data_IF_355114820772
#
_entry.id   IF_355114820772
#
_cell.length_a   1.000
_cell.length_b   1.000
_cell.length_c   1.000
_cell.angle_alpha   90.00
_cell.angle_beta   90.00
_cell.angle_gamma   90.00
#
_symmetry.space_group_name_H-M   'P 1'
#
loop_
_entity.id
_entity.type
_entity.pdbx_description
1 polymer ?
#
# COMPACT_ATOMS: atom_id res chain seq x y z
N UNK A 1 18.89 -13.78 -6.89
CA UNK A 1 17.77 -13.32 -6.38
C UNK A 1 16.39 -12.92 -7.46
N UNK A 2 15.17 -13.54 -7.04
CA UNK A 2 14.06 -13.06 -7.99
C UNK A 2 13.66 -11.60 -7.54
N UNK A 3 13.55 -11.38 -8.77
CA UNK A 3 13.15 -9.35 -8.69
C UNK A 3 12.04 -9.16 -7.63
N UNK A 4 11.23 -9.86 -7.44
CA UNK A 4 10.11 -9.71 -6.90
C UNK A 4 10.70 -9.96 -4.94
N UNK A 5 11.12 -11.07 -5.06
CA UNK A 5 11.77 -11.22 -3.77
C UNK A 5 13.24 -10.17 -3.31
N UNK A 6 13.76 -9.16 -3.88
CA UNK A 6 14.49 -8.69 -4.05
C UNK A 6 14.18 -7.40 -3.78
N UNK A 7 12.57 -6.52 -4.15
CA UNK A 7 11.85 -5.83 -3.46
C UNK A 7 11.80 -6.04 -1.68
N UNK A 8 11.78 -7.14 -1.76
CA UNK A 8 11.14 -7.29 -0.21
C UNK A 8 12.48 -7.26 1.17
N UNK A 9 12.34 -6.17 1.82
CA UNK A 9 13.47 -5.73 2.28
C UNK A 9 13.61 -5.87 3.68
N UNK A 10 12.28 -6.29 4.31
CA UNK A 10 12.33 -6.32 5.84
C UNK A 10 11.19 -7.17 6.67
N UNK A 11 11.09 -8.13 7.28
CA UNK A 11 9.82 -8.46 7.83
C UNK A 11 9.36 -7.66 9.21
N UNK A 12 8.63 -7.05 9.64
CA UNK A 12 8.26 -6.34 10.83
C UNK A 12 7.61 -7.85 12.01
N UNK A 13 8.39 -7.44 13.36
CA UNK A 13 7.95 -8.25 14.03
C UNK A 13 6.59 -7.73 14.47
N UNK A 14 5.66 -8.89 15.30
CA UNK A 14 4.17 -8.97 15.66
C UNK A 14 4.20 -7.68 16.48
N UNK A 15 4.13 -7.26 17.58
CA UNK A 15 4.21 -6.14 18.35
C UNK A 15 4.09 -5.10 17.31
N UNK A 16 5.05 -4.65 16.19
CA UNK A 16 5.00 -3.52 15.28
C UNK A 16 3.75 -3.65 14.38
N UNK A 17 3.36 -4.67 13.86
CA UNK A 17 2.07 -4.99 12.98
C UNK A 17 1.00 -4.81 13.57
N UNK A 18 0.80 -5.05 14.91
CA UNK A 18 -0.27 -4.58 15.98
C UNK A 18 -0.14 -3.25 16.30
N UNK A 19 0.75 -2.56 16.11
CA UNK A 19 1.16 -0.74 16.52
C UNK A 19 0.31 -0.43 14.99
N UNK A 20 0.75 -0.58 14.23
CA UNK A 20 0.53 0.15 12.24
C UNK A 20 -0.99 -0.07 12.32
N UNK A 21 -1.87 -1.29 12.89
CA UNK A 21 -3.29 -1.79 12.68
C UNK A 21 -3.71 -0.73 13.77
N UNK A 22 -3.58 -0.44 14.86
CA UNK A 22 -4.31 0.27 15.95
C UNK A 22 -4.20 1.65 14.92
N UNK A 23 -2.97 1.94 14.32
CA UNK A 23 -2.93 3.68 14.18
C UNK A 23 -3.95 3.68 12.58
N UNK A 24 -4.24 2.80 11.99
CA UNK A 24 -4.58 2.19 10.97
C UNK A 24 -6.50 2.60 10.88
N UNK A 25 -6.65 2.07 11.92
CA UNK A 25 -7.84 2.02 12.56
C UNK A 25 -7.88 3.26 12.49
N UNK A 26 -7.45 4.35 13.93
CA UNK A 26 -7.81 5.66 14.06
C UNK A 26 -7.69 6.46 12.80
N UNK A 27 -6.94 6.65 11.81
CA UNK A 27 -6.74 6.67 10.32
C UNK A 27 -8.48 6.43 9.71
N UNK A 28 -8.75 5.32 9.65
CA UNK A 28 -10.25 5.07 9.03
C UNK A 28 -11.66 5.38 9.62
N UNK A 29 -11.20 5.68 10.96
CA UNK A 29 -12.52 6.19 11.87
C UNK A 29 -12.22 7.59 11.36
N UNK A 30 -11.31 8.41 11.13
CA UNK A 30 -11.39 9.74 10.98
C UNK A 30 -11.78 10.20 9.66
N UNK A 31 -11.51 9.12 8.97
CA UNK A 31 -11.49 9.17 7.08
C UNK A 31 -11.61 8.02 6.25
N UNK A 32 -12.75 7.48 6.66
CA UNK A 32 -13.29 6.24 6.39
C UNK A 32 -12.75 5.69 5.07
N UNK A 33 -12.68 4.60 4.89
CA UNK A 33 -12.30 3.90 3.64
C UNK A 33 -13.57 4.02 2.18
N UNK A 34 -12.99 4.13 1.45
CA UNK A 34 -14.30 4.35 0.32
C UNK A 34 -14.09 3.21 -1.20
N UNK A 35 -14.58 3.08 -2.03
CA UNK A 35 -14.58 2.34 -3.18
C UNK A 35 -13.73 3.47 -4.12
N UNK A 36 -12.29 3.34 -4.70
CA UNK A 36 -12.43 4.14 -5.99
C UNK A 36 -12.66 3.33 -7.30
N UNK A 37 -12.83 4.28 -8.18
CA UNK A 37 -13.24 4.06 -9.59
C UNK A 37 -12.46 4.13 -11.03
N UNK A 38 -12.42 3.24 -11.76
CA UNK A 38 -11.16 2.94 -12.61
C UNK A 38 -12.17 2.39 -13.59
N UNK A 39 -11.87 3.49 -15.02
CA UNK A 39 -12.87 3.32 -16.36
C UNK A 39 -13.96 3.29 -16.13
N UNK A 40 -14.52 4.17 -15.15
CA UNK A 40 -16.11 3.76 -14.43
C UNK A 40 -16.72 2.55 -13.90
N UNK A 41 -15.90 2.29 -13.09
CA UNK A 41 -16.06 0.51 -12.64
C UNK A 41 -15.40 0.93 -11.36
N UNK A 42 -16.03 0.56 -10.15
CA UNK A 42 -15.39 0.32 -8.65
C UNK A 42 -14.46 -1.08 -8.70
N UNK A 43 -13.50 -0.10 -7.98
CA UNK A 43 -12.19 -1.15 -7.63
C UNK A 43 -12.49 -2.11 -6.70
N UNK A 44 -12.17 -3.34 -7.16
CA UNK A 44 -12.42 -4.62 -5.91
C UNK A 44 -11.82 -4.05 -4.81
N UNK A 45 -10.60 -3.07 -4.13
CA UNK A 45 -10.29 -2.68 -2.87
C UNK A 45 -10.84 -1.62 -2.34
N UNK A 46 -10.70 -1.31 -0.95
CA UNK A 46 -11.23 -0.06 -0.44
C UNK A 46 -9.64 0.41 -0.28
N UNK A 47 -9.98 2.07 -0.27
CA UNK A 47 -8.95 2.76 -0.26
C UNK A 47 -9.18 4.01 1.51
N UNK A 48 -7.95 4.47 1.63
CA UNK A 48 -8.31 5.80 2.29
C UNK A 48 -6.91 6.57 3.19
N UNK A 49 -6.17 7.78 3.03
CA UNK A 49 -5.49 8.30 3.16
C UNK A 49 -5.38 8.95 4.41
N UNK A 50 -3.61 9.07 4.73
CA UNK A 50 -3.14 9.89 5.54
C UNK A 50 -2.00 11.24 4.61
N UNK A 51 -1.88 12.66 5.46
CA UNK A 51 -0.69 13.13 5.27
C UNK A 51 -1.68 14.46 4.36
N UNK A 52 -0.56 15.49 3.62
CA UNK A 52 -1.22 16.33 2.94
C UNK A 52 -1.68 16.21 1.81
N UNK A 53 -1.13 14.73 1.43
CA UNK A 53 -2.14 14.28 -0.03
C UNK A 53 -2.22 12.93 -0.11
N UNK A 54 -3.43 12.85 -0.72
CA UNK A 54 -4.14 11.59 -0.59
C UNK A 54 -4.25 10.72 -1.92
N UNK A 55 -3.54 9.41 -2.56
CA UNK A 55 -4.18 9.40 -3.66
C UNK A 55 -5.83 8.81 -3.89
N UNK A 56 -6.55 9.11 -5.26
CA UNK A 56 -8.21 8.88 -5.78
C UNK A 56 -7.98 8.69 -6.91
N UNK A 57 -9.12 7.53 -7.16
CA UNK A 57 -9.53 7.64 -8.57
C UNK A 57 -10.88 7.91 -8.54
N UNK A 58 -11.35 8.52 -9.44
CA UNK A 58 -12.86 8.64 -9.85
C UNK A 58 -13.15 9.18 -11.08
N UNK A 59 -14.11 9.74 -11.66
CA UNK A 59 -14.76 10.08 -13.44
C UNK A 59 -13.00 11.46 -13.91
N UNK A 60 -12.90 11.79 -13.01
CA UNK A 60 -11.54 12.93 -13.24
C UNK A 60 -10.08 11.81 -13.54
N UNK A 61 -9.86 10.86 -13.15
CA UNK A 61 -8.95 9.87 -13.69
C UNK A 61 -8.09 9.74 -11.87
N UNK A 62 -7.23 9.21 -12.27
CA UNK A 62 -6.21 9.49 -10.90
C UNK A 62 -5.37 10.64 -10.29
N UNK A 63 -5.33 10.99 -9.41
CA UNK A 63 -4.92 11.78 -8.94
C UNK A 63 -4.67 11.71 -7.37
N UNK A 64 -3.53 12.41 -6.76
CA UNK A 64 -3.43 13.33 -5.23
C UNK A 64 -4.52 14.36 -5.02
N UNK A 65 -5.04 14.34 -3.96
CA UNK A 65 -6.01 15.63 -3.34
C UNK A 65 -5.57 15.75 -2.10
N UNK A 66 -5.82 16.63 -1.25
CA UNK A 66 -5.46 17.41 0.14
C UNK A 66 -6.73 16.95 0.54
N UNK A 67 -7.91 16.59 0.19
CA UNK A 67 -9.34 16.44 1.08
C UNK A 67 -9.86 15.07 0.19
N UNK A 68 -10.84 14.49 1.56
CA UNK A 68 -11.22 13.03 0.91
C UNK A 68 -12.29 13.08 -0.03
N UNK A 69 -12.80 12.44 -0.94
CA UNK A 69 -13.45 12.84 -2.03
C UNK A 69 -14.83 13.24 -1.28
N UNK A 70 -15.59 12.56 -0.44
CA UNK A 70 -16.75 12.29 -0.19
C UNK A 70 -16.95 13.22 0.89
N UNK A 71 -16.41 13.87 1.02
CA UNK A 71 -16.46 14.69 2.81
C UNK A 71 -15.69 16.32 2.67
N UNK A 72 -15.08 15.89 1.36
CA UNK A 72 -14.05 17.27 1.62
C UNK A 72 -13.15 17.95 2.73
N UNK A 73 -13.10 16.96 3.52
CA UNK A 73 -12.00 17.32 4.63
C UNK A 73 -10.27 17.00 4.43
N UNK A 74 -9.75 17.86 4.94
CA UNK A 74 -8.57 16.93 4.29
C UNK A 74 -8.11 15.68 5.28
N UNK A 75 -7.08 15.03 4.75
CA UNK A 75 -6.91 14.03 5.33
C UNK A 75 -5.90 13.92 6.58
N UNK A 76 -6.60 12.58 7.72
CA UNK A 76 -5.70 12.53 9.01
C UNK A 76 -4.25 13.06 8.70
N UNK A 77 -3.23 13.45 9.90
CA UNK A 77 -1.71 13.25 9.63
C UNK A 77 -1.30 12.01 9.54
N UNK A 78 0.00 11.97 8.97
CA UNK A 78 0.79 10.66 9.01
C UNK A 78 1.18 10.34 10.17
N UNK A 79 1.10 9.19 11.26
CA UNK A 79 1.62 9.15 12.41
C UNK A 79 3.36 9.49 12.25
N UNK A 80 4.00 10.48 13.01
CA UNK A 80 5.48 10.77 12.86
C UNK A 80 6.17 8.97 12.92
N UNK A 81 5.72 8.10 13.32
CA UNK A 81 6.26 6.94 13.86
C UNK A 81 6.43 6.23 12.63
N UNK A 82 5.75 6.25 11.75
CA UNK A 82 5.76 5.53 10.10
C UNK A 82 6.68 6.60 9.52
N UNK A 83 6.72 7.82 9.55
CA UNK A 83 7.66 8.58 8.66
C UNK A 83 8.92 8.35 8.94
N UNK A 84 9.11 7.96 10.53
CA UNK A 84 10.28 7.64 11.20
C UNK A 84 10.63 6.14 10.25
N UNK A 85 9.97 5.06 10.08
CA UNK A 85 9.66 4.22 10.13
C UNK A 85 9.98 3.87 8.17
N UNK A 86 9.37 4.57 7.30
CA UNK A 86 10.10 5.00 6.01
C UNK A 86 11.41 5.52 6.04
N UNK A 87 11.57 6.72 7.13
CA UNK A 87 13.04 7.00 6.79
C UNK A 87 14.41 5.64 6.79
N UNK A 88 13.97 4.99 7.86
CA UNK A 88 14.79 3.82 8.46
C UNK A 88 15.34 3.00 7.01
N UNK A 89 13.82 2.57 6.12
CA UNK A 89 13.50 1.79 5.30
C UNK A 89 14.05 2.21 3.58
N UNK A 90 13.98 3.71 3.65
CA UNK A 90 14.34 3.99 2.32
C UNK A 90 14.99 5.10 2.03
N UNK A 91 15.89 5.56 3.15
CA UNK A 91 16.42 7.00 3.68
C UNK A 91 15.64 8.68 3.82
N UNK A 92 15.91 9.30 4.27
CA UNK A 92 15.02 10.53 4.59
C UNK A 92 14.30 11.38 3.33
N UNK A 93 13.27 11.26 3.33
CA UNK A 93 12.14 11.81 2.69
C UNK A 93 11.36 12.53 3.04
N UNK A 94 10.72 13.75 2.05
CA UNK A 94 9.78 14.90 2.59
C UNK A 94 8.52 13.78 2.33
N UNK A 95 8.26 12.80 3.22
CA UNK A 95 6.81 11.54 3.08
C UNK A 95 5.61 12.52 3.32
N UNK A 96 4.57 12.64 1.91
CA UNK A 96 3.10 13.57 2.21
C UNK A 96 2.29 12.61 2.35
N UNK A 97 2.64 11.23 1.97
CA UNK A 97 1.34 10.24 1.68
C UNK A 97 1.25 9.51 2.03
N UNK A 98 0.64 8.98 3.14
CA UNK A 98 0.50 7.43 3.48
C UNK A 98 -1.13 7.13 2.97
N UNK A 99 -1.08 6.24 1.70
CA UNK A 99 -1.72 5.39 0.84
C UNK A 99 -2.50 4.13 1.43
N UNK A 100 -3.54 3.93 2.14
CA UNK A 100 -4.07 2.71 3.25
C UNK A 100 -5.10 1.78 2.00
N UNK A 101 -4.99 0.55 1.76
CA UNK A 101 -5.33 0.04 0.47
C UNK A 101 -6.11 -1.11 1.11
N UNK A 102 -7.09 -1.71 1.72
CA UNK A 102 -7.80 -2.88 2.40
C UNK A 102 -8.01 -3.69 1.27
N UNK A 103 -7.92 -4.79 0.73
CA UNK A 103 -8.30 -6.05 0.49
C UNK A 103 -9.24 -7.04 0.53
N UNK A 104 -10.52 -7.17 0.57
CA UNK A 104 -11.38 -8.38 0.83
C UNK A 104 -10.72 -9.71 0.49
N UNK A 105 -11.42 -10.46 1.24
CA UNK A 105 -11.68 -11.79 0.00
C UNK A 105 -11.96 -11.90 -0.89
N UNK A 106 -11.14 -12.22 -2.26
CA UNK A 106 -11.31 -12.03 -3.59
C UNK A 106 -10.85 -10.65 -4.12
N UNK A 107 -10.31 -9.90 -3.80
CA UNK A 107 -10.12 -8.69 -3.77
C UNK A 107 -8.53 -8.39 -4.70
N UNK A 108 -8.34 -7.67 -5.82
CA UNK A 108 -6.81 -8.17 -6.45
C UNK A 108 -6.56 -6.46 -6.96
N UNK A 109 -4.95 -5.96 -7.00
CA UNK A 109 -4.73 -5.09 -7.86
C UNK A 109 -4.19 -5.45 -8.94
N UNK A 110 -4.72 -5.39 -10.15
CA UNK A 110 -4.09 -6.22 -12.05
C UNK A 110 -2.75 -5.24 -11.88
N UNK A 111 -2.12 -5.11 -12.71
CA UNK A 111 -0.69 -4.96 -13.39
C UNK A 111 -1.15 -2.99 -13.14
N UNK A 112 -0.34 -2.35 -12.95
CA UNK A 112 -0.44 -1.03 -13.00
C UNK A 112 1.26 -0.92 -12.43
N UNK A 113 2.01 0.90 -13.07
CA UNK A 113 2.57 1.67 -12.20
C UNK A 113 2.36 2.64 -11.63
N UNK A 114 2.74 3.12 -10.37
CA UNK A 114 2.55 4.37 -9.30
C UNK A 114 3.93 5.78 -10.15
N UNK A 115 2.60 5.80 -10.87
CA UNK A 115 3.07 6.85 -11.96
C UNK A 115 2.63 8.41 -11.51
N UNK A 116 1.83 8.19 -11.00
CA UNK A 116 0.82 9.55 -10.49
C UNK A 116 1.12 10.90 -9.77
N UNK A 117 2.81 10.07 -9.11
CA UNK A 117 3.64 11.18 -7.99
C UNK A 117 4.19 12.13 -8.87
N UNK A 118 4.24 13.28 -8.52
CA UNK A 118 4.93 14.51 -9.79
C UNK A 118 7.09 13.98 -9.06
N UNK A 119 7.33 12.73 -8.56
CA UNK A 119 8.44 12.38 -8.20
C UNK A 119 8.85 11.27 -8.31
N UNK A 120 9.91 10.81 -8.39
CA UNK A 120 10.14 9.45 -8.21
C UNK A 120 11.24 8.95 -6.86
N UNK A 121 10.55 9.52 -6.16
CA UNK A 121 11.31 8.86 -4.82
C UNK A 121 10.74 7.71 -4.42
N UNK A 122 11.35 6.92 -3.45
CA UNK A 122 10.98 5.59 -3.02
C UNK A 122 9.49 5.22 -2.63
N UNK A 123 9.03 4.39 -2.98
CA UNK A 123 7.84 3.66 -2.05
C UNK A 123 8.04 2.79 -1.19
N UNK A 124 7.32 2.95 -0.29
CA UNK A 124 7.97 1.95 1.29
C UNK A 124 6.64 1.59 1.29
N UNK A 125 6.34 -0.07 1.30
CA UNK A 125 4.71 -0.56 1.12
C UNK A 125 5.10 -2.06 2.26
N UNK A 126 4.10 -1.34 3.22
CA UNK A 126 3.98 -2.76 4.28
C UNK A 126 2.78 -3.41 3.94
N UNK A 127 3.03 -4.62 4.18
CA UNK A 127 2.04 -6.02 3.90
C UNK A 127 1.28 -6.14 5.56
N UNK A 128 -0.08 -6.43 5.77
CA UNK A 128 -0.47 -6.55 6.97
C UNK A 128 -1.76 -8.06 7.00
N UNK A 129 -1.71 -8.76 7.42
CA UNK A 129 -2.91 -9.80 7.12
C UNK A 129 -2.55 -10.68 6.62
N UNK A 130 -3.68 -11.04 5.79
CA UNK A 130 -3.74 -12.34 4.26
C UNK A 130 -3.00 -12.41 3.59
N UNK A 131 -2.15 -12.91 2.85
CA UNK A 131 -1.07 -13.33 2.52
C UNK A 131 -1.18 -12.93 0.98
N UNK A 132 -0.37 -12.61 0.70
CA UNK A 132 -0.52 -12.01 -1.17
C UNK A 132 0.16 -12.70 -2.42
N UNK A 133 -0.20 -13.02 -3.35
CA UNK A 133 0.90 -13.03 -4.61
C UNK A 133 1.90 -11.79 -4.94
N UNK A 134 2.61 -11.42 -4.98
CA UNK A 134 3.27 -9.75 -5.36
C UNK A 134 4.03 -10.60 -6.59
N UNK A 135 3.64 -9.76 -7.83
CA UNK A 135 4.13 -10.09 -8.77
C UNK A 135 4.98 -8.34 -9.75
N UNK A 136 5.86 -8.97 -10.09
CA UNK A 136 6.98 -7.64 -9.97
C UNK A 136 7.75 -7.93 -11.82
N UNK A 137 7.70 -6.53 -12.27
CA UNK A 137 8.48 -7.02 -13.87
C UNK A 137 9.17 -5.37 -14.07
N UNK A 138 10.22 -5.11 -14.62
CA UNK A 138 10.77 -3.59 -15.14
C UNK A 138 10.03 -3.22 -16.28
N UNK A 139 9.22 -3.69 -17.09
CA UNK A 139 8.51 -3.20 -18.08
C UNK A 139 7.61 -4.38 -18.63
N UNK A 140 6.94 -4.44 -19.83
CA UNK A 140 6.14 -5.33 -20.25
C UNK A 140 6.41 -6.33 -20.79
N UNK A 141 8.44 -6.09 -21.69
CA UNK A 141 8.81 -7.25 -22.50
C UNK A 141 9.71 -8.23 -21.27
N UNK A 142 9.73 -7.38 -20.12
CA UNK A 142 10.41 -8.17 -19.36
C UNK A 142 9.52 -9.60 -18.34
N UNK A 143 10.61 -10.50 -17.81
CA UNK A 143 9.81 -11.48 -17.14
C UNK A 143 9.40 -11.09 -15.62
N UNK A 144 7.79 -11.73 -15.31
CA UNK A 144 6.96 -11.78 -14.53
C UNK A 144 8.12 -12.37 -13.32
N UNK A 145 8.07 -11.46 -12.14
CA UNK A 145 8.54 -12.36 -11.45
C UNK A 145 7.59 -12.55 -9.82
N UNK A 146 7.70 -13.57 -9.18
CA UNK A 146 6.89 -13.49 -8.48
C UNK A 146 7.10 -13.98 -6.35
N UNK A 147 6.86 -13.34 -6.00
CA UNK A 147 7.30 -13.76 -4.53
C UNK A 147 5.84 -13.34 -3.56
N UNK A 148 5.91 -14.67 -2.65
CA UNK A 148 4.69 -14.33 -1.28
C UNK A 148 5.14 -12.90 -0.52
N UNK A 149 4.39 -12.08 -0.11
CA UNK A 149 3.67 -11.44 0.99
C UNK A 149 3.18 -12.10 1.85
N UNK A 150 4.02 -12.48 2.75
CA UNK A 150 3.31 -12.43 4.32
C UNK A 150 2.76 -11.34 5.22
N UNK A 151 2.14 -11.19 6.15
CA UNK A 151 2.26 -10.15 7.24
C UNK A 151 3.39 -10.01 7.83
N UNK A 152 3.84 -8.55 8.19
CA UNK A 152 4.71 -7.68 7.90
C UNK A 152 5.78 -7.51 7.36
N UNK A 153 5.87 -8.03 6.47
CA UNK A 153 6.38 -8.12 4.81
C UNK A 153 6.46 -6.66 4.00
N UNK A 154 7.89 -5.71 4.13
CA UNK A 154 7.68 -4.77 3.68
C UNK A 154 8.64 -4.62 2.05
N UNK A 155 8.32 -3.92 1.54
CA UNK A 155 8.61 -3.84 -0.06
C UNK A 155 8.79 -2.54 -0.31
N UNK A 156 10.30 -2.28 -1.30
CA UNK A 156 10.71 -1.02 -1.19
C UNK A 156 10.98 -1.00 -3.01
N UNK A 157 9.88 -0.13 -3.67
CA UNK A 157 10.18 0.05 -4.87
C UNK A 157 11.41 1.51 -4.88
N UNK A 158 12.08 1.33 -5.36
CA UNK A 158 13.71 2.24 -5.35
C UNK A 158 14.39 2.18 -6.62
N UNK A 159 14.54 3.28 -7.05
CA UNK A 159 16.20 2.82 -8.25
C UNK A 159 15.72 2.09 -9.37
N UNK A 160 16.27 1.47 -9.88
CA UNK A 160 15.47 0.36 -11.09
C UNK A 160 14.44 0.04 -11.13
N UNK A 161 13.58 -0.24 -9.70
CA UNK A 161 12.34 -0.81 -9.63
C UNK A 161 11.68 -0.16 -9.19
N UNK A 162 11.87 1.17 -8.77
CA UNK A 162 10.76 2.54 -8.74
C UNK A 162 9.82 2.71 -9.46
N UNK A 163 9.85 2.47 -10.82
CA UNK A 163 8.89 2.31 -11.71
C UNK A 163 8.61 0.94 -12.45
N UNK A 164 9.03 0.27 -11.42
CA UNK A 164 8.79 -0.90 -11.98
C UNK A 164 6.77 -1.43 -12.34
N UNK A 165 6.24 -2.51 -13.39
CA UNK A 165 5.21 -2.81 -13.35
C UNK A 165 4.97 -3.88 -12.03
N UNK A 166 3.96 -3.67 -12.01
CA UNK A 166 3.47 -4.61 -10.32
C UNK A 166 2.00 -5.12 -10.32
N UNK A 167 1.44 -6.27 -9.38
CA UNK A 167 0.65 -6.36 -9.07
C UNK A 167 0.22 -7.39 -7.76
N UNK A 168 -0.73 -7.00 -7.44
CA UNK A 168 -1.06 -8.23 -5.82
C UNK A 168 -2.61 -9.35 -6.61
N UNK A 169 -2.11 -10.36 -6.98
CA UNK A 169 -2.87 -11.20 -8.03
C UNK A 169 -3.80 -11.80 -7.42
N UNK A 170 -2.94 -12.58 -5.86
CA UNK A 170 -4.25 -13.35 -5.40
C UNK A 170 -4.22 -12.77 -3.75
N UNK A 171 -5.18 -12.82 -2.93
CA UNK A 171 -5.30 -13.04 -1.78
C UNK A 171 -5.06 -13.98 -1.09
N UNK A 172 -4.56 -14.58 0.01
CA UNK A 172 -4.66 -15.90 0.29
C UNK A 172 -4.68 -15.75 2.00
N UNK A 173 -5.96 -16.55 2.42
CA UNK A 173 -6.26 -16.61 3.92
C UNK A 173 -4.79 -17.19 4.47
N UNK A 174 -4.65 -16.90 5.82
CA UNK A 174 -3.30 -16.50 6.54
C UNK A 174 -3.57 -17.38 7.71
N UNK A 175 -4.21 -18.69 7.82
CA UNK A 175 -4.44 -19.36 9.36
C UNK A 175 -3.39 -19.99 10.04
N UNK A 176 -2.09 -20.21 8.83
CA UNK A 176 -1.20 -20.98 10.14
C UNK A 176 -0.02 -20.21 10.39
N UNK A 177 0.42 -19.05 9.83
CA UNK A 177 1.73 -18.35 10.14
C UNK A 177 1.38 -17.45 11.26
N UNK A 178 -0.20 -16.35 11.18
CA UNK A 178 -0.16 -15.60 12.23
C UNK A 178 -1.23 -15.92 12.88
N UNK A 179 -2.19 -16.62 12.45
CA UNK A 179 -3.70 -16.85 13.17
C UNK A 179 -3.54 -16.09 14.63
N UNK A 180 -4.55 -15.51 15.48
CA UNK A 180 -5.52 -15.08 14.41
C UNK A 180 -4.85 -13.63 13.58
N UNK A 181 -5.85 -13.04 12.28
CA UNK A 181 -5.26 -12.08 11.49
C UNK A 181 -4.63 -10.67 12.43
N UNK A 182 -4.03 -10.67 12.31
CA UNK A 182 -3.74 -8.99 13.60
C UNK A 182 -4.76 -8.07 13.33
N UNK A 183 -5.84 -8.41 11.89
CA UNK A 183 -6.72 -7.56 11.50
C UNK A 183 -8.16 -8.35 12.07
N UNK A 184 -8.95 -6.99 12.18
CA UNK A 184 -10.49 -7.93 12.96
C UNK A 184 -11.05 -8.39 11.87
N UNK A 185 -11.33 -8.55 11.02
CA UNK A 185 -11.31 -8.95 10.32
C UNK A 185 -10.74 -9.40 8.92
N UNK A 186 -11.13 -10.32 8.32
CA UNK A 186 -10.60 -11.03 7.37
C UNK A 186 -10.27 -10.69 6.46
N UNK A 187 -8.73 -10.34 5.13
CA UNK A 187 -8.17 -9.77 4.58
C UNK A 187 -7.10 -9.29 4.78
N UNK A 188 -6.74 -8.45 3.88
CA UNK A 188 -5.26 -7.85 3.41
C UNK A 188 -5.28 -6.56 3.75
N UNK A 189 -4.51 -5.55 4.37
CA UNK A 189 -4.35 -4.05 4.34
C UNK A 189 -2.83 -3.93 3.68
N UNK A 190 -2.70 -2.73 3.11
CA UNK A 190 -1.17 -2.68 2.66
C UNK A 190 -1.19 -1.00 2.88
N UNK A 191 0.17 -0.67 3.50
CA UNK A 191 0.18 0.79 4.06
C UNK A 191 1.68 1.27 2.98
N UNK A 192 0.96 2.37 1.92
CA UNK A 192 2.19 2.41 1.29
C UNK A 192 2.46 4.32 1.29
N UNK A 193 3.67 4.25 2.05
CA UNK A 193 3.97 5.30 2.19
C UNK A 193 5.18 5.86 0.65
N UNK A 194 5.19 7.38 0.26
CA UNK A 194 4.85 7.73 -0.60
C UNK A 194 5.31 9.26 -0.55
N UNK A 195 6.32 9.88 -1.71
CA UNK A 195 6.28 10.94 -2.03
C UNK A 195 5.65 11.64 -2.97
N UNK A 196 4.22 11.78 -2.83
CA UNK A 196 3.40 12.15 -3.72
C UNK A 196 3.71 13.34 -4.73
N UNK A 197 4.46 14.58 -3.88
CA UNK A 197 4.99 15.68 -4.72
C UNK A 197 4.10 16.87 -4.96
#
# INVERSE_FOLDING_TARGET
MNLAEATIVRRLERDLQLRFIAEARSIAEQSRLFRPQAGGRPMSVKITNAGALGWVADELGYRYTSAHPRTGRPWPPIPQWWLDFADDVAGREPWDCAHLIWYEPGASLGWHRDKTERTRRPIVTLSLGDDATWAVRLDEREPIHRARLYSGYTTLLSGETRDALHSIEAIEPAPALLAPSPLPTPGRLAISIRVAG
#
